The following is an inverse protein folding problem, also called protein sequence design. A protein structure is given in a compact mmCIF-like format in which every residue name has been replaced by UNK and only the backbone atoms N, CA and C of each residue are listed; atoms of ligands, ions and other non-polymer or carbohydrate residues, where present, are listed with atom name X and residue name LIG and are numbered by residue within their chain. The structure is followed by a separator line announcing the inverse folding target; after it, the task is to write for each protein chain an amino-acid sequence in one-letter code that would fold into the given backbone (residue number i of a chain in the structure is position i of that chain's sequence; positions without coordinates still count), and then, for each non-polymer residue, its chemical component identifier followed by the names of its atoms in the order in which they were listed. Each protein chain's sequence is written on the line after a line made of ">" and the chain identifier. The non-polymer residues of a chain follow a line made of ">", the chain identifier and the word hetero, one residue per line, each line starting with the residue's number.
data_IF_532318936392
#
_entry.id   IF_532318936392
#
_cell.length_a   1.000
_cell.length_b   1.000
_cell.length_c   1.000
_cell.angle_alpha   90.00
_cell.angle_beta   90.00
_cell.angle_gamma   90.00
#
_symmetry.space_group_name_H-M   'P 1'
#
loop_
_entity.id
_entity.type
_entity.pdbx_description
1 polymer ?
#
# COMPACT_ATOMS: atom_id res chain seq x y z
N UNK A 1 -12.20 -22.07 6.64
CA UNK A 1 -13.58 -22.49 6.08
C UNK A 1 -14.74 -21.52 5.46
N UNK A 2 -15.43 -21.00 6.55
CA UNK A 2 -16.35 -19.73 6.44
C UNK A 2 -15.75 -18.23 6.33
N UNK A 3 -14.88 -17.87 6.92
CA UNK A 3 -13.94 -16.85 6.53
C UNK A 3 -12.99 -16.52 4.88
N UNK A 4 -12.73 -17.91 4.19
CA UNK A 4 -12.37 -17.91 3.01
C UNK A 4 -13.09 -17.51 2.36
N UNK A 5 -14.53 -18.34 2.67
CA UNK A 5 -15.77 -17.87 1.92
C UNK A 5 -16.16 -16.96 1.51
N UNK A 6 -15.57 -16.28 2.48
CA UNK A 6 -15.52 -14.28 2.66
C UNK A 6 -15.01 -13.94 1.69
N UNK A 7 -13.29 -14.17 2.29
CA UNK A 7 -12.26 -13.45 1.89
C UNK A 7 -12.10 -13.54 0.26
N UNK A 8 -12.71 -14.73 -0.51
CA UNK A 8 -12.55 -15.29 -1.31
C UNK A 8 -13.81 -14.27 -2.89
N UNK A 9 -14.48 -13.88 -2.05
CA UNK A 9 -15.54 -12.87 -3.08
C UNK A 9 -15.10 -11.28 -3.27
N UNK A 10 -14.05 -11.05 -2.76
CA UNK A 10 -13.13 -9.56 -2.73
C UNK A 10 -11.65 -9.85 -3.32
N UNK A 11 -11.18 -10.54 -3.66
CA UNK A 11 -10.04 -11.09 -4.65
C UNK A 11 -11.03 -10.96 -6.19
N UNK A 12 -10.14 -9.77 -7.11
CA UNK A 12 -10.21 -10.34 -8.37
C UNK A 12 -9.05 -10.46 -8.88
N UNK A 13 -8.82 -12.02 -8.72
CA UNK A 13 -7.53 -12.31 -9.23
C UNK A 13 -6.97 -14.25 -9.33
N UNK A 14 -7.08 -14.44 -10.47
CA UNK A 14 -6.48 -15.72 -10.54
C UNK A 14 -5.60 -15.82 -9.04
N UNK A 15 -5.65 -17.52 -8.18
CA UNK A 15 -4.46 -17.88 -7.16
C UNK A 15 -3.13 -17.16 -7.48
N UNK A 16 -2.36 -16.88 -8.42
CA UNK A 16 -0.78 -16.45 -8.79
C UNK A 16 -0.99 -14.92 -8.82
N UNK A 17 -1.98 -14.18 -9.07
CA UNK A 17 -2.10 -12.58 -9.00
C UNK A 17 -3.44 -12.47 -8.37
N UNK A 18 -3.18 -11.87 -7.10
CA UNK A 18 -4.11 -11.18 -6.55
C UNK A 18 -3.68 -9.85 -6.16
N UNK A 19 -5.11 -8.71 -6.54
CA UNK A 19 -4.63 -7.44 -6.51
C UNK A 19 -5.39 -6.87 -5.35
N UNK A 20 -4.75 -6.65 -4.05
CA UNK A 20 -5.16 -5.89 -3.18
C UNK A 20 -5.31 -4.38 -2.90
N UNK A 21 -6.61 -3.95 -2.89
CA UNK A 21 -7.23 -2.44 -2.69
C UNK A 21 -6.48 -2.01 -1.38
N UNK A 22 -5.38 -2.93 -1.07
CA UNK A 22 -5.70 -1.96 0.30
C UNK A 22 -4.50 -0.49 0.54
N UNK A 23 -3.85 -0.29 -0.71
CA UNK A 23 -3.21 0.74 -1.08
C UNK A 23 -4.60 1.99 -0.81
N UNK A 24 -5.55 1.70 -1.13
CA UNK A 24 -6.83 2.78 -1.45
C UNK A 24 -6.76 3.66 0.61
N UNK A 25 -7.05 2.57 1.21
CA UNK A 25 -7.43 2.57 2.54
C UNK A 25 -6.33 3.50 3.09
N UNK A 26 -5.33 3.00 2.72
CA UNK A 26 -3.95 3.37 3.96
C UNK A 26 -3.48 4.90 2.68
N UNK A 27 -3.86 5.08 1.98
CA UNK A 27 -4.07 6.85 1.01
C UNK A 27 -4.56 7.37 2.07
N UNK A 28 -5.99 7.03 2.08
CA UNK A 28 -7.23 8.02 2.50
C UNK A 28 -6.50 8.34 4.21
N UNK A 29 -6.21 7.29 4.93
CA UNK A 29 -5.87 7.28 6.27
C UNK A 29 -5.10 8.43 6.13
N UNK A 30 -3.94 8.29 5.66
CA UNK A 30 -2.52 8.99 5.25
C UNK A 30 -3.04 10.83 4.89
N UNK A 31 -4.01 10.89 3.99
CA UNK A 31 -4.81 11.70 3.68
C UNK A 31 -5.43 12.78 4.76
N UNK A 32 -6.20 11.79 5.62
CA UNK A 32 -6.97 12.29 7.07
C UNK A 32 -6.11 12.35 7.97
N UNK A 33 -5.37 11.51 8.21
CA UNK A 33 -5.00 11.50 9.59
C UNK A 33 -3.14 12.08 9.80
N UNK A 34 -2.66 12.29 8.63
CA UNK A 34 -1.37 12.11 8.85
C UNK A 34 -0.51 11.49 9.29
N UNK A 35 1.03 11.82 9.07
CA UNK A 35 2.44 10.74 9.17
C UNK A 35 1.87 9.99 10.32
N UNK A 36 1.76 10.72 11.60
CA UNK A 36 1.62 10.19 12.77
C UNK A 36 0.89 8.84 13.02
N UNK A 37 -0.40 9.55 13.22
CA UNK A 37 -1.66 8.68 12.92
C UNK A 37 -1.39 7.36 12.24
N UNK A 38 -1.35 7.59 10.68
CA UNK A 38 -1.41 6.67 10.03
C UNK A 38 -0.12 5.82 9.96
N UNK A 39 0.96 6.01 10.25
CA UNK A 39 2.10 4.94 11.24
C UNK A 39 1.76 4.55 11.98
N UNK A 40 1.39 5.01 13.02
CA UNK A 40 0.92 3.70 14.51
C UNK A 40 -0.37 2.90 13.13
N UNK A 41 -1.49 3.02 12.62
CA UNK A 41 -2.06 2.36 12.27
C UNK A 41 -1.66 1.35 11.17
N UNK A 42 -0.62 1.78 10.18
CA UNK A 42 0.11 0.73 9.17
C UNK A 42 0.80 -0.46 10.25
N UNK A 43 2.01 -0.01 11.38
CA UNK A 43 2.13 -1.29 12.49
C UNK A 43 1.44 -1.93 12.63
N UNK A 44 0.12 -1.87 12.84
CA UNK A 44 -0.80 -2.48 13.67
C UNK A 44 -1.14 -3.38 12.75
N UNK A 45 -1.76 -2.94 11.34
CA UNK A 45 -2.29 -3.21 9.71
C UNK A 45 -1.38 -4.89 9.53
N UNK A 46 0.01 -3.79 9.82
CA UNK A 46 1.05 -4.99 8.51
C UNK A 46 1.23 -6.43 9.62
N UNK A 47 1.78 -6.15 11.10
CA UNK A 47 1.52 -6.76 12.33
C UNK A 47 0.79 -7.66 12.06
N UNK A 48 -0.96 -7.69 12.17
CA UNK A 48 -1.74 -8.40 12.23
C UNK A 48 -2.05 -8.97 10.67
N UNK A 49 -2.12 -8.28 9.33
CA UNK A 49 -2.08 -8.97 8.35
C UNK A 49 -1.16 -10.09 8.15
N UNK A 50 0.09 -9.66 8.69
CA UNK A 50 1.23 -10.77 8.43
C UNK A 50 0.81 -12.08 9.50
N UNK A 51 0.52 -11.69 10.77
CA UNK A 51 -0.34 -12.92 11.76
C UNK A 51 -1.11 -13.99 11.11
N UNK A 52 -2.14 -13.30 10.33
CA UNK A 52 -3.59 -13.82 9.66
C UNK A 52 -2.94 -14.09 8.52
N UNK A 53 -2.09 -14.24 7.53
CA UNK A 53 -1.30 -14.55 6.63
C UNK A 53 -0.60 -15.72 6.80
N UNK A 54 -0.09 -16.59 7.67
CA UNK A 54 1.00 -17.21 8.13
C UNK A 54 2.22 -17.25 7.89
N UNK A 55 2.47 -16.39 7.26
CA UNK A 55 3.78 -16.06 7.01
C UNK A 55 4.51 -15.60 8.04
N UNK A 56 5.97 -15.83 8.17
CA UNK A 56 7.37 -15.96 8.99
C UNK A 56 6.95 -13.86 8.86
N UNK A 57 6.81 -13.27 9.81
CA UNK A 57 7.05 -12.07 10.39
C UNK A 57 8.51 -11.43 10.53
N UNK A 58 8.33 -10.91 9.85
CA UNK A 58 9.69 -9.56 9.03
C UNK A 58 9.67 -8.13 9.23
N UNK A 59 10.51 -7.73 10.23
CA UNK A 59 10.47 -6.30 10.62
C UNK A 59 10.60 -5.16 9.61
N UNK A 60 11.51 -5.99 8.86
CA UNK A 60 11.84 -5.55 7.20
C UNK A 60 10.44 -4.75 6.33
N UNK A 61 9.15 -5.55 6.04
CA UNK A 61 7.70 -5.30 6.04
C UNK A 61 7.17 -4.68 6.39
N UNK A 62 7.51 -4.06 8.10
CA UNK A 62 6.84 -3.29 8.83
C UNK A 62 7.64 -1.88 8.21
N UNK A 63 8.44 -1.74 8.44
CA UNK A 63 9.36 -0.73 8.17
C UNK A 63 9.24 -0.35 6.73
N UNK A 64 8.73 -1.18 5.62
CA UNK A 64 8.34 -1.00 4.39
C UNK A 64 6.91 -0.25 4.25
N UNK A 65 6.03 -0.60 5.09
CA UNK A 65 4.71 -0.58 5.48
C UNK A 65 4.39 0.86 6.14
N UNK A 66 5.69 1.67 7.00
CA UNK A 66 5.74 2.92 7.47
C UNK A 66 6.25 4.08 6.26
N UNK A 67 6.98 3.41 5.52
CA UNK A 67 7.62 4.62 4.35
C UNK A 67 6.65 4.61 3.46
N UNK A 68 5.69 3.30 3.28
CA UNK A 68 4.64 3.78 2.02
C UNK A 68 3.68 5.01 2.73
N UNK A 69 3.10 4.94 4.08
CA UNK A 69 2.20 5.72 5.10
C UNK A 69 2.89 6.99 4.94
N UNK A 70 4.05 7.17 5.47
CA UNK A 70 4.85 8.70 5.41
C UNK A 70 4.82 9.11 4.14
N UNK A 71 5.18 8.58 2.90
CA UNK A 71 5.02 8.83 1.36
C UNK A 71 4.02 9.60 1.34
N UNK A 72 3.07 8.73 1.31
CA UNK A 72 1.58 9.36 1.13
C UNK A 72 0.88 10.19 2.15
N UNK A 73 1.34 9.96 3.24
CA UNK A 73 0.89 11.38 3.83
C UNK A 73 1.67 13.01 3.76
N UNK A 74 2.80 12.85 3.30
CA UNK A 74 3.68 14.04 2.97
C UNK A 74 2.91 14.64 2.12
N UNK A 75 3.02 13.48 0.61
CA UNK A 75 2.54 14.22 -0.34
C UNK A 75 0.75 14.34 -0.39
N UNK A 76 -0.17 13.53 0.22
CA UNK A 76 -1.58 14.12 0.25
C UNK A 76 -2.30 14.96 1.79
N UNK A 77 -1.39 14.89 2.65
CA UNK A 77 -1.85 15.21 3.79
C UNK A 77 -2.31 16.94 4.38
N UNK A 78 -3.12 17.16 4.46
CA UNK A 78 -3.51 18.51 4.25
C UNK A 78 -4.34 19.36 2.70
N UNK A 79 -4.05 17.94 1.85
CA UNK A 79 -4.75 18.69 0.56
C UNK A 79 -6.23 18.72 0.28
N UNK A 80 -6.74 19.17 -0.25
CA UNK A 80 -8.12 19.57 -0.84
C UNK A 80 -8.23 18.72 -2.09
N UNK A 81 -7.53 19.12 -3.10
CA UNK A 81 -7.77 18.80 -4.07
C UNK A 81 -5.62 18.00 -4.19
N UNK A 82 -6.00 16.68 -4.97
CA UNK A 82 -4.76 15.56 -5.47
C UNK A 82 -4.62 16.18 -6.62
N UNK A 83 -3.52 16.86 -6.92
CA UNK A 83 -2.96 16.66 -8.71
C UNK A 83 -2.43 15.75 -9.14
N UNK A 84 -3.03 14.74 -10.54
CA UNK A 84 -2.46 13.49 -11.04
C UNK A 84 -1.16 13.50 -11.05
N UNK A 85 -0.41 14.77 -11.12
CA UNK A 85 1.38 14.64 -11.21
C UNK A 85 1.65 14.20 -9.40
N UNK A 86 1.23 14.76 -8.78
CA UNK A 86 1.19 14.05 -7.19
C UNK A 86 1.19 12.97 -7.20
N UNK A 87 -0.06 12.27 -7.39
CA UNK A 87 -0.49 10.55 -6.91
C UNK A 87 0.38 10.01 -8.04
N UNK A 88 0.72 10.50 -9.10
CA UNK A 88 1.66 10.00 -10.48
C UNK A 88 3.53 9.64 -9.54
N UNK A 89 3.94 10.76 -9.23
CA UNK A 89 5.09 10.91 -8.36
C UNK A 89 5.02 9.98 -7.35
N UNK A 90 4.23 10.04 -6.18
CA UNK A 90 4.07 9.50 -4.64
C UNK A 90 3.66 7.60 -5.36
N UNK A 91 2.94 7.23 -6.23
CA UNK A 91 2.85 5.86 -6.66
C UNK A 91 4.08 5.29 -7.31
N UNK A 92 4.87 6.71 -7.79
CA UNK A 92 6.20 5.48 -8.37
C UNK A 92 7.11 5.89 -7.80
N UNK A 93 7.70 6.98 -6.86
CA UNK A 93 8.54 6.52 -5.86
C UNK A 93 8.21 5.21 -4.95
N UNK A 94 6.98 5.26 -4.71
CA UNK A 94 6.43 3.57 -3.88
C UNK A 94 6.64 3.01 -4.57
N UNK A 95 6.59 2.71 -5.58
CA UNK A 95 6.80 1.50 -6.38
C UNK A 95 8.05 0.87 -6.52
N UNK A 96 9.04 2.24 -7.12
CA UNK A 96 10.72 1.90 -7.12
C UNK A 96 11.32 1.17 -5.94
N UNK A 97 10.91 2.22 -5.24
CA UNK A 97 11.90 2.22 -3.69
C UNK A 97 11.28 0.84 -2.79
N UNK A 98 9.94 1.24 -2.45
CA UNK A 98 9.65 0.61 -1.59
C UNK A 98 9.05 -0.78 -2.08
N UNK A 99 8.15 -1.39 -2.89
CA UNK A 99 7.71 -2.25 -3.82
C UNK A 99 9.01 -3.07 -4.28
N UNK A 100 9.45 -2.57 -5.26
CA UNK A 100 10.90 -3.18 -5.91
C UNK A 100 12.18 -3.21 -5.13
N UNK A 101 12.71 -2.33 -4.64
CA UNK A 101 14.31 -2.64 -3.87
C UNK A 101 13.80 -2.94 -2.71
N UNK A 102 13.19 -2.61 -1.30
CA UNK A 102 12.86 -2.68 -0.29
C UNK A 102 12.32 -4.47 -0.49
N UNK A 103 11.56 -4.47 -1.06
CA UNK A 103 10.80 -5.65 -0.73
C UNK A 103 11.38 -6.76 -1.46
N UNK A 104 12.17 -6.28 -2.45
CA UNK A 104 12.94 -7.87 -3.04
C UNK A 104 14.12 -8.36 -2.36
N UNK A 105 14.94 -7.04 -1.31
CA UNK A 105 15.50 -7.28 -0.24
C UNK A 105 15.04 -8.05 0.61
N UNK A 106 14.28 -7.44 1.67
CA UNK A 106 13.37 -8.72 2.30
C UNK A 106 13.55 -10.08 1.63
N UNK A 107 12.58 -9.99 0.95
CA UNK A 107 12.50 -11.58 0.26
C UNK A 107 14.26 -12.27 0.03
N UNK A 108 14.72 -11.44 -0.13
CA UNK A 108 16.42 -12.00 -0.58
C UNK A 108 16.80 -12.87 1.04
N UNK A 109 16.76 -11.86 1.47
CA UNK A 109 16.98 -12.30 3.50
C UNK A 109 16.46 -13.17 3.72
N UNK A 110 14.84 -12.94 3.52
CA UNK A 110 14.27 -14.40 3.92
C UNK A 110 14.15 -15.44 3.44
N UNK A 111 14.56 -15.75 2.17
CA UNK A 111 14.56 -16.98 1.22
C UNK A 111 16.36 -17.21 1.55
N UNK A 112 17.05 -16.73 1.76
CA UNK A 112 18.63 -16.79 1.66
C UNK A 112 19.01 -17.09 -0.24
N UNK A 113 18.25 -16.19 -0.92
CA UNK A 113 18.28 -15.88 -2.73
C UNK A 113 19.18 -14.96 -2.67
N UNK A 114 19.98 -15.10 -3.96
CA UNK A 114 19.98 -13.79 -4.83
C UNK A 114 18.98 -12.52 -4.96
N UNK A 115 19.84 -11.27 -4.90
CA UNK A 115 18.18 -10.30 -5.05
C UNK A 115 17.77 -10.34 -6.11
N UNK A 116 18.41 -10.73 -7.07
CA UNK A 116 17.99 -10.35 -8.61
C UNK A 116 16.93 -11.48 -8.96
N UNK A 117 17.15 -12.46 -7.64
CA UNK A 117 16.25 -13.75 -8.22
C UNK A 117 14.51 -12.93 -8.34
N UNK A 118 14.25 -12.68 -7.25
CA UNK A 118 12.68 -12.29 -7.41
C UNK A 118 12.12 -10.94 -8.53
N UNK A 119 13.45 -10.14 -8.76
CA UNK A 119 13.31 -8.62 -9.28
C UNK A 119 12.68 -8.57 -10.65
N UNK A 120 12.88 -9.84 -11.44
CA UNK A 120 12.21 -9.29 -12.40
C UNK A 120 10.41 -9.48 -12.52
N UNK A 121 10.57 -10.83 -11.82
CA UNK A 121 8.72 -10.77 -11.40
C UNK A 121 7.96 -9.35 -10.85
N UNK A 122 8.93 -9.04 -9.69
CA UNK A 122 8.08 -7.51 -9.06
C UNK A 122 8.11 -6.37 -10.32
N UNK A 123 9.14 -6.55 -10.87
CA UNK A 123 9.28 -5.09 -11.89
C UNK A 123 7.90 -5.59 -12.98
N UNK A 124 7.87 -6.58 -13.42
CA UNK A 124 6.08 -6.86 -14.28
C UNK A 124 5.41 -6.78 -13.89
N UNK A 125 4.89 -7.18 -12.16
CA UNK A 125 4.11 -7.44 -11.25
C UNK A 125 3.63 -5.58 -10.75
N UNK A 126 4.83 -5.19 -10.62
CA UNK A 126 4.62 -3.55 -10.24
C UNK A 126 4.66 -2.89 -11.71
N UNK A 127 4.92 -2.68 -12.93
CA UNK A 127 4.77 -2.41 -13.88
C UNK A 127 3.40 -2.09 -14.49
N UNK A 128 2.35 -3.46 -14.85
CA UNK A 128 1.01 -3.66 -14.64
C UNK A 128 0.27 -3.00 -13.36
N UNK A 129 0.74 -3.00 -11.91
CA UNK A 129 -0.16 -2.49 -11.16
C UNK A 129 0.18 -0.93 -11.01
N UNK A 130 1.02 -0.40 -10.98
CA UNK A 130 1.40 0.59 -11.17
C UNK A 130 0.14 2.25 -12.06
N UNK A 131 0.05 2.00 -13.53
CA UNK A 131 -0.96 2.77 -13.90
C UNK A 131 -2.67 2.45 -12.94
N UNK A 132 -2.61 1.11 -13.09
CA UNK A 132 -4.12 1.07 -12.07
C UNK A 132 -4.30 1.54 -11.05
N UNK A 133 -2.96 1.41 -9.90
CA UNK A 133 -2.68 2.05 -8.59
C UNK A 133 -3.16 3.91 -8.73
N UNK A 134 -2.05 4.20 -9.50
CA UNK A 134 -2.19 6.24 -10.24
C UNK A 134 -3.89 6.21 -10.38
N UNK A 135 -4.60 5.50 -11.31
CA UNK A 135 -5.64 5.82 -11.90
C UNK A 135 -6.88 6.12 -10.82
N UNK A 136 -6.60 4.72 -9.65
CA UNK A 136 -7.58 4.55 -8.50
C UNK A 136 -7.36 5.62 -7.75
N UNK A 137 -5.88 5.80 -7.06
CA UNK A 137 -6.07 7.10 -6.12
C UNK A 137 -6.38 8.29 -6.62
N UNK A 138 -6.45 8.48 -7.50
CA UNK A 138 -6.17 9.70 -8.05
C UNK A 138 -8.19 10.27 -8.01
N UNK A 139 -8.60 9.01 -8.61
CA UNK A 139 -9.85 8.90 -8.43
C UNK A 139 -10.95 9.52 -7.27
N UNK A 140 -10.56 8.61 -5.97
CA UNK A 140 -10.72 8.06 -5.08
C UNK A 140 -10.37 9.54 -4.11
N UNK A 141 -9.36 9.98 -4.10
CA UNK A 141 -8.74 10.90 -3.52
C UNK A 141 -9.65 12.62 -3.79
N UNK A 142 -9.81 12.52 -4.84
CA UNK A 142 -10.47 13.17 -5.82
C UNK A 142 -11.48 13.59 -5.77
N UNK A 143 -12.59 12.58 -5.17
CA UNK A 143 -13.87 12.56 -5.13
C UNK A 143 -14.62 12.95 -4.58
N UNK A 144 -15.73 14.10 -4.61
CA UNK A 144 -16.45 15.02 -3.61
C UNK A 144 -17.08 13.64 -2.78
N UNK A 145 -17.24 12.64 -2.89
CA UNK A 145 -18.08 11.76 -1.67
C UNK A 145 -16.72 11.07 -0.43
N UNK A 146 -15.70 11.14 -0.67
CA UNK A 146 -14.75 11.23 0.36
C UNK A 146 -14.07 11.83 0.99
N UNK A 147 -14.43 13.48 0.41
CA UNK A 147 -14.34 14.78 1.16
C UNK A 147 -14.95 15.13 1.81
N UNK A 148 -16.62 14.56 1.95
CA UNK A 148 -17.59 14.96 2.80
C UNK A 148 -17.19 13.88 4.11
N UNK A 149 -16.99 12.69 3.66
CA UNK A 149 -16.59 11.94 5.04
C UNK A 149 -15.08 12.19 5.70
N UNK A 150 -14.62 13.09 5.73
CA UNK A 150 -13.67 13.58 6.25
C UNK A 150 -13.89 13.05 7.84
N UNK A 151 -13.31 12.72 8.46
CA UNK A 151 -13.79 12.36 10.25
C UNK A 151 -13.26 13.73 10.90
N UNK A 152 -14.51 14.65 11.34
CA UNK A 152 -13.97 15.81 12.25
C UNK A 152 -13.09 15.34 13.61
N UNK A 153 -11.84 14.69 13.80
CA UNK A 153 -11.53 14.27 14.83
C UNK A 153 -10.30 15.22 15.31
N UNK A 154 -10.20 16.07 14.22
CA UNK A 154 -9.09 17.07 15.29
C UNK A 154 -9.74 18.58 14.62
N UNK A 155 -10.90 18.70 15.19
CA UNK A 155 -11.75 19.85 15.29
C UNK A 155 -11.47 20.53 16.78
#
# INVERSE_FOLDING_TARGET
>A
MVAEIILGRLVIGNSSVQFTFSFIIIAIIAKWYGPFWSVGIAIIVDFIGTMLSGQPYFIGFTLSAVLVVIIYSLAFYGKDKVSIWNVLVTTLIITIFINILLNSLWVSILAHTSFYYFLPVRIIKNLISFPIQTILLYWILNNKTIRHMKPKIFN
#
